data_IF_056089795985
#
_entry.id   IF_056089795985
#
_cell.length_a   1.000
_cell.length_b   1.000
_cell.length_c   1.000
_cell.angle_alpha   90.00
_cell.angle_beta   90.00
_cell.angle_gamma   90.00
#
_symmetry.space_group_name_H-M   'P 1'
#
loop_
_entity.id
_entity.type
_entity.pdbx_description
1 polymer ?
#
# COMPACT_ATOMS: atom_id res chain seq x y z
N UNK A 1 -22.11 29.66 -45.81
CA UNK A 1 -21.93 29.59 -44.61
C UNK A 1 -22.37 28.74 -43.32
N UNK A 2 -23.83 28.07 -44.08
CA UNK A 2 -23.76 26.72 -43.12
C UNK A 2 -22.76 25.79 -43.09
N UNK A 3 -22.24 25.43 -44.19
CA UNK A 3 -21.00 24.32 -44.30
C UNK A 3 -20.34 24.65 -43.12
N UNK A 4 -19.84 26.39 -43.01
CA UNK A 4 -18.75 26.39 -42.18
C UNK A 4 -19.36 26.14 -40.34
N UNK A 5 -20.64 26.46 -39.86
CA UNK A 5 -20.83 26.30 -38.69
C UNK A 5 -21.09 25.04 -38.74
N UNK A 6 -21.72 23.92 -39.50
CA UNK A 6 -21.39 22.40 -39.62
C UNK A 6 -20.07 22.08 -38.81
N UNK A 7 -19.23 22.20 -39.92
CA UNK A 7 -18.10 22.16 -39.45
C UNK A 7 -17.80 22.27 -37.77
N UNK A 8 -17.48 23.73 -37.41
CA UNK A 8 -17.00 24.20 -36.36
C UNK A 8 -18.00 23.05 -35.16
N UNK A 9 -19.10 23.08 -35.48
CA UNK A 9 -20.44 22.39 -34.49
C UNK A 9 -19.61 20.40 -34.41
N UNK A 10 -19.31 20.27 -35.49
CA UNK A 10 -18.62 18.62 -35.31
C UNK A 10 -17.20 18.94 -34.85
N UNK A 11 -16.55 19.61 -35.05
CA UNK A 11 -15.22 19.91 -34.47
C UNK A 11 -15.64 20.56 -32.60
N UNK A 12 -16.51 21.01 -32.37
CA UNK A 12 -16.91 20.82 -30.93
C UNK A 12 -17.46 19.89 -30.15
N UNK A 13 -17.57 19.32 -30.68
CA UNK A 13 -18.74 18.03 -30.58
C UNK A 13 -17.50 17.08 -30.43
N UNK A 14 -16.79 16.74 -30.96
CA UNK A 14 -15.08 15.92 -31.24
C UNK A 14 -14.58 15.56 -30.18
N UNK A 15 -14.09 17.79 -29.55
CA UNK A 15 -13.72 17.74 -28.89
C UNK A 15 -14.30 17.77 -27.26
N UNK A 16 -15.36 17.71 -27.08
CA UNK A 16 -16.26 17.17 -25.84
C UNK A 16 -15.85 15.45 -25.34
N UNK A 17 -15.68 14.70 -26.81
CA UNK A 17 -15.30 13.23 -26.25
C UNK A 17 -13.95 12.71 -26.08
N UNK A 18 -13.77 13.35 -24.74
CA UNK A 18 -12.92 12.92 -23.94
C UNK A 18 -13.27 11.15 -23.42
N UNK A 19 -13.23 10.36 -24.51
CA UNK A 19 -13.19 9.15 -23.97
C UNK A 19 -11.64 8.34 -23.90
N UNK A 20 -11.29 9.02 -22.28
CA UNK A 20 -10.74 8.39 -21.56
C UNK A 20 -11.13 7.21 -20.46
N UNK A 21 -11.62 6.15 -21.00
CA UNK A 21 -11.36 4.62 -20.44
C UNK A 21 -9.82 3.83 -21.13
N UNK A 22 -9.05 4.93 -20.74
CA UNK A 22 -8.00 3.90 -20.63
C UNK A 22 -7.93 3.04 -19.19
N UNK A 23 -8.13 1.91 -19.45
CA UNK A 23 -7.95 0.69 -18.58
C UNK A 23 -6.07 1.12 -18.32
N UNK A 24 -5.73 1.95 -17.29
CA UNK A 24 -4.54 2.04 -16.66
C UNK A 24 -4.16 0.48 -16.29
N UNK A 25 -3.70 -0.34 -17.02
CA UNK A 25 -2.67 -1.31 -17.15
C UNK A 25 -2.05 -1.19 -15.53
N UNK A 26 -2.10 -0.91 -14.69
CA UNK A 26 -0.88 0.25 -14.73
C UNK A 26 0.21 0.03 -14.14
N UNK A 27 1.13 0.81 -14.49
CA UNK A 27 2.71 0.44 -13.86
C UNK A 27 2.64 1.34 -12.79
N UNK A 28 3.01 0.71 -10.92
CA UNK A 28 2.60 1.61 -10.20
C UNK A 28 4.00 1.64 -9.38
N UNK A 29 4.80 2.65 -8.78
CA UNK A 29 5.96 2.88 -8.13
C UNK A 29 5.68 3.25 -6.74
N UNK A 30 6.14 2.46 -5.48
CA UNK A 30 5.76 2.90 -4.47
C UNK A 30 6.99 2.99 -3.46
N UNK A 31 7.36 3.82 -2.95
CA UNK A 31 8.48 4.00 -2.20
C UNK A 31 7.92 3.85 -0.64
N UNK A 32 9.13 3.38 0.26
CA UNK A 32 9.14 3.07 1.20
C UNK A 32 9.90 3.33 1.99
N UNK A 33 9.85 4.31 3.70
CA UNK A 33 10.31 5.06 4.08
C UNK A 33 9.75 4.82 5.42
N UNK A 34 10.63 4.18 6.58
CA UNK A 34 10.84 3.64 7.65
C UNK A 34 11.07 4.87 9.25
N UNK A 35 10.67 4.72 9.51
CA UNK A 35 11.11 5.60 11.37
C UNK A 35 11.54 4.72 12.25
N UNK A 36 12.70 5.18 13.08
CA UNK A 36 13.33 4.27 13.90
C UNK A 36 13.68 4.66 15.54
N UNK A 37 13.43 6.17 15.10
CA UNK A 37 13.58 6.72 16.56
C UNK A 37 12.14 7.38 17.40
N UNK A 38 11.14 7.03 16.30
CA UNK A 38 9.55 7.99 17.07
C UNK A 38 9.24 8.61 16.77
N UNK A 39 10.13 9.85 15.78
CA UNK A 39 10.33 11.20 16.08
C UNK A 39 10.08 11.33 13.95
N UNK A 40 8.81 11.13 13.47
CA UNK A 40 8.50 11.80 12.40
C UNK A 40 9.51 11.59 10.79
N UNK A 41 10.86 11.56 11.47
CA UNK A 41 12.02 11.28 10.66
C UNK A 41 12.27 9.90 10.14
N UNK A 42 11.68 10.37 8.66
CA UNK A 42 11.78 8.64 7.70
C UNK A 42 13.16 8.79 6.87
N UNK A 43 13.62 7.12 7.00
CA UNK A 43 14.83 6.84 6.23
C UNK A 43 14.17 5.87 5.09
N UNK A 44 15.44 5.59 4.00
CA UNK A 44 15.07 4.77 2.92
C UNK A 44 14.86 3.49 3.52
N UNK A 45 13.40 2.52 2.95
CA UNK A 45 13.57 1.31 3.50
C UNK A 45 13.52 0.16 2.24
N UNK A 46 13.67 1.07 1.06
CA UNK A 46 12.82 0.57 -0.12
C UNK A 46 11.64 0.29 -0.72
N UNK A 47 11.50 0.17 -2.04
CA UNK A 47 10.28 0.04 -3.06
C UNK A 47 9.64 -0.75 -3.64
N UNK A 48 8.32 -0.45 -4.00
CA UNK A 48 7.55 -2.04 -4.53
C UNK A 48 7.39 -1.64 -6.17
N UNK A 49 7.44 -2.48 -6.87
CA UNK A 49 6.66 -1.37 -8.46
C UNK A 49 6.08 -2.75 -8.69
N UNK A 50 4.41 -2.32 -8.79
CA UNK A 50 3.83 -3.04 -8.96
C UNK A 50 3.74 -3.25 -10.86
N UNK A 51 4.05 -4.22 -11.53
CA UNK A 51 4.11 -4.46 -12.97
C UNK A 51 2.75 -4.13 -13.63
N UNK A 52 1.75 -4.70 -13.19
CA UNK A 52 0.42 -4.89 -13.47
C UNK A 52 -0.74 -4.81 -12.09
N UNK A 53 -1.56 -4.31 -12.17
CA UNK A 53 -2.15 -3.93 -10.88
C UNK A 53 -3.44 -4.89 -11.15
N UNK A 54 -4.01 -5.16 -11.72
CA UNK A 54 -4.79 -6.55 -12.12
C UNK A 54 -4.28 -7.81 -12.19
N UNK A 55 -3.04 -7.97 -12.58
CA UNK A 55 -2.35 -9.49 -11.65
C UNK A 55 -2.00 -9.62 -10.60
N UNK A 56 -1.83 -8.14 -9.95
CA UNK A 56 -0.85 -8.09 -8.79
C UNK A 56 0.43 -8.38 -8.54
N UNK A 57 1.04 -9.08 -9.46
CA UNK A 57 2.44 -9.60 -10.07
C UNK A 57 3.36 -7.92 -9.42
N UNK A 58 3.95 -8.02 -8.63
CA UNK A 58 4.94 -7.01 -7.66
C UNK A 58 6.38 -7.62 -7.43
N UNK A 59 7.47 -6.51 -7.81
CA UNK A 59 8.94 -6.57 -7.34
C UNK A 59 9.21 -5.80 -6.05
N UNK A 60 9.36 -6.03 -5.11
CA UNK A 60 9.94 -5.26 -4.25
C UNK A 60 11.92 -5.72 -4.04
N UNK A 61 12.08 -3.80 -3.97
CA UNK A 61 13.74 -3.90 -3.79
C UNK A 61 14.05 -3.41 -2.20
N UNK A 62 14.66 -4.17 -0.83
CA UNK A 62 14.76 -3.58 0.22
C UNK A 62 16.26 -3.35 0.33
N UNK A 63 16.55 -2.14 1.19
CA UNK A 63 17.90 -1.91 1.78
C UNK A 63 17.90 -2.41 3.28
N UNK A 64 18.83 -3.44 3.75
CA UNK A 64 19.74 -3.70 5.04
C UNK A 64 19.43 -2.68 5.55
N UNK A 65 19.49 -3.30 7.17
CA UNK A 65 19.40 -2.44 8.36
C UNK A 65 20.85 -2.07 8.08
N UNK A 66 21.73 -0.95 8.65
CA UNK A 66 22.75 -0.32 9.23
C UNK A 66 22.95 -0.71 10.63
N UNK A 67 24.28 -0.81 11.14
CA UNK A 67 24.61 -1.33 12.35
C UNK A 67 23.64 -0.73 13.55
N UNK A 68 23.31 0.96 13.04
CA UNK A 68 22.74 2.41 13.81
C UNK A 68 21.47 2.07 13.98
N UNK A 69 20.74 1.74 12.89
CA UNK A 69 19.47 1.20 12.63
C UNK A 69 18.86 0.05 13.27
N UNK A 70 19.99 -0.71 13.57
CA UNK A 70 19.92 -1.93 14.54
C UNK A 70 19.39 -1.91 15.70
N UNK A 71 20.34 -1.31 16.21
CA UNK A 71 20.44 -0.59 17.40
C UNK A 71 19.45 0.40 17.73
N UNK A 72 18.74 0.88 17.00
CA UNK A 72 17.69 1.87 17.06
C UNK A 72 16.28 1.03 17.17
N UNK A 73 16.05 0.26 16.75
CA UNK A 73 15.28 -0.75 16.10
C UNK A 73 15.00 -1.23 17.42
N UNK A 74 16.13 -2.06 18.12
CA UNK A 74 16.10 -2.54 19.61
C UNK A 74 15.38 -1.90 20.37
N UNK A 75 16.38 -0.72 20.44
CA UNK A 75 15.71 0.33 21.62
C UNK A 75 14.66 0.74 21.80
N UNK A 76 13.79 0.97 20.23
CA UNK A 76 12.45 1.09 20.54
C UNK A 76 11.44 -0.13 21.39
N UNK A 77 12.13 -0.98 20.50
CA UNK A 77 11.75 -2.47 21.28
C UNK A 77 11.70 -3.09 22.30
N UNK A 78 12.46 -2.54 23.32
CA UNK A 78 13.19 -2.32 24.57
C UNK A 78 11.99 -1.53 25.51
N UNK A 79 11.62 -0.33 24.52
CA UNK A 79 10.88 1.06 25.19
C UNK A 79 9.50 0.37 25.09
N UNK A 80 8.81 -0.95 24.29
CA UNK A 80 7.73 -1.07 23.98
C UNK A 80 6.90 0.20 23.22
N UNK A 81 7.90 1.39 22.43
CA UNK A 81 7.54 1.74 21.32
C UNK A 81 7.13 1.15 19.86
N UNK A 82 6.69 2.02 18.81
CA UNK A 82 5.94 1.85 17.85
C UNK A 82 7.31 1.83 16.21
N UNK A 83 7.65 1.36 15.77
CA UNK A 83 8.05 1.36 14.55
C UNK A 83 6.69 1.68 13.66
N UNK A 84 7.35 3.08 12.84
CA UNK A 84 6.08 3.91 11.71
C UNK A 84 6.85 3.51 10.58
N UNK A 85 6.02 3.05 9.53
CA UNK A 85 5.93 2.91 7.81
C UNK A 85 5.35 4.15 7.06
N UNK A 86 6.34 4.72 6.13
CA UNK A 86 4.93 5.29 5.59
C UNK A 86 5.23 5.05 3.71
N UNK A 87 4.41 5.20 3.68
CA UNK A 87 4.15 4.45 1.94
C UNK A 87 3.83 5.76 1.28
N UNK A 88 4.77 6.06 0.07
CA UNK A 88 4.06 7.16 -0.79
C UNK A 88 4.43 6.62 -2.38
N UNK A 89 2.96 6.65 -2.55
CA UNK A 89 3.21 5.83 -4.14
C UNK A 89 3.44 7.19 -5.22
N UNK A 90 3.69 6.85 -6.10
CA UNK A 90 4.67 7.23 -7.29
C UNK A 90 4.44 7.18 -8.56
N UNK A 91 3.00 7.20 -8.91
CA UNK A 91 2.16 7.02 -10.07
C UNK A 91 0.99 8.29 -10.92
N UNK A 92 1.04 8.30 -11.47
CA UNK A 92 0.24 8.70 -12.31
C UNK A 92 -0.45 10.39 -12.55
N UNK A 93 -0.52 10.69 -11.70
CA UNK A 93 -0.97 12.22 -11.33
C UNK A 93 0.06 12.55 -10.29
N UNK A 94 -0.30 14.66 -10.40
CA UNK A 94 0.83 15.19 -9.90
C UNK A 94 0.74 15.26 -8.05
N UNK A 95 -0.59 14.16 -7.89
CA UNK A 95 -0.50 14.18 -6.26
C UNK A 95 0.10 13.01 -5.60
N UNK A 96 1.07 12.75 -4.94
CA UNK A 96 1.72 11.83 -4.25
C UNK A 96 0.66 11.61 -2.86
N UNK A 97 0.07 10.78 -2.95
CA UNK A 97 -0.77 9.74 -2.19
C UNK A 97 0.01 8.86 -1.07
N UNK A 98 0.31 9.85 0.88
CA UNK A 98 1.18 9.27 1.61
C UNK A 98 0.07 8.37 2.43
N UNK A 99 0.22 7.14 2.55
CA UNK A 99 0.11 6.22 3.77
C UNK A 99 1.10 6.45 4.86
N UNK A 100 0.78 6.49 6.10
CA UNK A 100 1.54 6.00 7.41
C UNK A 100 1.09 4.80 7.91
N UNK A 101 1.67 3.38 8.64
CA UNK A 101 1.16 2.68 9.54
C UNK A 101 2.13 2.14 10.28
N UNK A 102 1.45 2.14 11.54
CA UNK A 102 2.58 1.45 12.89
C UNK A 102 2.30 0.40 13.36
N UNK A 103 3.31 -0.02 13.83
CA UNK A 103 3.19 -1.44 14.44
C UNK A 103 4.46 -1.26 16.00
N UNK A 104 4.04 -2.27 16.93
CA UNK A 104 4.20 -2.44 18.09
C UNK A 104 6.03 -3.04 17.60
N UNK A 105 7.57 -2.47 17.68
CA UNK A 105 8.43 -2.26 17.33
C UNK A 105 9.35 -3.59 17.86
N UNK A 106 8.59 -4.08 19.19
CA UNK A 106 9.36 -5.57 19.41
C UNK A 106 8.43 -6.51 18.62
N UNK A 107 7.14 -6.33 18.27
CA UNK A 107 6.36 -7.32 17.91
C UNK A 107 7.05 -7.68 16.21
N UNK A 108 8.01 -6.35 15.03
CA UNK A 108 8.38 -6.58 14.63
C UNK A 108 9.98 -7.49 14.52
N UNK A 109 10.47 -7.02 15.91
CA UNK A 109 11.87 -7.81 15.92
C UNK A 109 11.65 -9.47 16.44
N UNK A 110 10.61 -9.31 17.04
CA UNK A 110 10.17 -11.21 17.71
C UNK A 110 9.78 -11.47 16.42
N UNK A 111 8.69 -10.85 15.18
CA UNK A 111 8.78 -11.61 13.94
C UNK A 111 10.18 -11.77 13.04
N UNK A 112 11.35 -11.54 13.55
CA UNK A 112 12.77 -11.36 13.19
C UNK A 112 12.43 -10.89 11.92
N UNK A 113 11.88 -9.74 11.72
CA UNK A 113 11.76 -8.53 10.54
C UNK A 113 10.91 -8.99 9.39
N UNK A 114 9.72 -10.33 9.94
CA UNK A 114 8.91 -10.90 9.06
C UNK A 114 7.45 -9.61 8.93
N UNK A 115 6.95 -9.13 8.05
CA UNK A 115 5.94 -8.16 7.80
C UNK A 115 5.35 -8.48 6.50
N UNK A 116 3.90 -8.35 6.74
CA UNK A 116 2.84 -7.71 5.29
C UNK A 116 2.51 -7.05 5.06
N UNK A 117 2.29 -6.13 3.99
CA UNK A 117 1.99 -4.67 3.72
C UNK A 117 0.55 -5.34 2.44
N UNK A 118 -0.20 -4.78 2.91
CA UNK A 118 -1.58 -4.38 2.81
C UNK A 118 -1.62 -3.51 1.53
N UNK A 119 -1.94 -3.64 0.46
CA UNK A 119 -1.94 -2.02 -0.55
C UNK A 119 -3.29 -2.58 -1.29
N UNK A 120 -4.58 -2.02 -0.65
CA UNK A 120 -6.16 -1.96 -1.34
C UNK A 120 -6.29 -1.06 -2.08
N UNK A 121 -6.95 -1.31 -3.04
CA UNK A 121 -7.22 -1.01 -4.37
C UNK A 121 -8.76 -0.29 -4.78
N UNK A 122 -9.29 0.86 -5.06
CA UNK A 122 -10.43 1.13 -5.41
C UNK A 122 -10.91 0.31 -6.43
N UNK A 123 -12.08 0.56 -6.94
CA UNK A 123 -12.47 -0.08 -8.24
C UNK A 123 -11.84 0.63 -9.65
N UNK A 124 -11.41 1.96 -9.15
CA UNK A 124 -10.75 2.57 -10.52
C UNK A 124 -9.16 2.31 -10.64
N UNK A 125 -8.80 1.23 -9.48
CA UNK A 125 -7.44 0.57 -9.73
C UNK A 125 -6.40 1.67 -8.88
N UNK A 126 -7.20 3.40 -7.98
CA UNK A 126 -6.25 3.73 -7.63
C UNK A 126 -5.61 3.59 -5.77
N UNK A 127 -4.88 3.48 -5.17
CA UNK A 127 -4.15 3.07 -3.82
C UNK A 127 -5.46 4.16 -3.28
N UNK A 128 -6.38 3.47 -1.54
CA UNK A 128 -7.00 3.97 -0.94
C UNK A 128 -6.41 3.55 0.55
N UNK A 129 -5.84 2.84 0.84
CA UNK A 129 -5.31 2.40 1.81
C UNK A 129 -3.80 1.41 1.35
N UNK A 130 -2.29 1.61 2.09
CA UNK A 130 -1.60 0.73 2.32
C UNK A 130 -1.31 0.60 4.39
N UNK A 131 -1.15 -0.61 4.40
CA UNK A 131 -0.87 -0.53 5.93
C UNK A 131 -0.01 -1.84 6.09
N UNK A 132 1.32 -1.79 7.04
CA UNK A 132 1.67 -3.04 7.85
C UNK A 132 0.87 -3.60 8.84
N UNK A 133 1.37 -5.01 8.56
CA UNK A 133 0.83 -5.68 9.67
C UNK A 133 1.84 -6.77 10.02
N UNK A 134 2.21 -7.18 11.55
CA UNK A 134 3.24 -8.45 11.81
C UNK A 134 2.71 -9.46 12.21
N UNK A 135 2.86 -10.57 12.02
CA UNK A 135 2.55 -11.71 12.37
C UNK A 135 1.73 -12.13 14.03
N UNK A 136 0.80 -12.42 14.11
CA UNK A 136 0.60 -12.18 15.69
C UNK A 136 1.05 -13.73 16.68
N UNK A 137 1.99 -14.68 16.35
CA UNK A 137 2.72 -15.28 16.71
C UNK A 137 4.05 -14.31 17.85
N UNK A 138 4.06 -12.52 18.19
CA UNK A 138 4.78 -12.20 18.51
C UNK A 138 4.02 -11.91 20.23
N UNK A 139 4.56 -11.56 20.90
CA UNK A 139 3.91 -11.32 22.25
C UNK A 139 4.23 -10.06 22.92
N UNK A 140 5.48 -9.57 22.42
CA UNK A 140 5.98 -8.63 23.02
C UNK A 140 6.42 -8.27 24.12
N UNK A 141 6.23 -9.51 24.96
CA UNK A 141 6.83 -10.10 26.71
C UNK A 141 8.21 -9.88 27.14
N UNK A 142 9.18 -9.30 25.83
CA UNK A 142 10.30 -8.72 26.31
C UNK A 142 11.33 -10.20 26.13
N UNK A 143 11.50 -11.08 25.17
CA UNK A 143 11.95 -11.53 24.26
C UNK A 143 13.20 -10.74 23.65
N UNK A 144 14.65 -11.27 23.88
CA UNK A 144 15.63 -10.70 23.29
C UNK A 144 16.04 -11.33 22.17
N UNK A 145 15.77 -10.68 20.79
CA UNK A 145 16.25 -10.64 20.31
C UNK A 145 17.62 -10.84 19.18
N UNK A 146 18.29 -11.77 18.97
CA UNK A 146 19.73 -11.01 18.60
C UNK A 146 19.84 -9.93 17.69
N UNK A 147 21.32 -9.46 17.51
CA UNK A 147 20.99 -8.24 16.33
C UNK A 147 20.99 -8.53 15.06
N UNK A 148 21.58 -9.67 14.68
CA UNK A 148 21.81 -10.64 13.90
C UNK A 148 20.33 -10.76 12.71
N UNK A 149 19.50 -10.91 13.50
CA UNK A 149 18.11 -11.10 12.61
C UNK A 149 17.49 -9.93 12.50
N UNK A 150 18.36 -9.03 13.30
CA UNK A 150 17.34 -7.38 12.98
C UNK A 150 17.91 -6.83 11.49
N UNK A 151 18.50 -7.72 10.63
CA UNK A 151 19.59 -7.35 9.15
C UNK A 151 18.53 -6.57 8.09
N UNK A 152 17.49 -7.64 8.06
CA UNK A 152 16.93 -7.38 6.70
C UNK A 152 15.41 -7.95 6.85
N UNK A 153 14.70 -6.73 5.86
CA UNK A 153 13.23 -7.41 6.13
C UNK A 153 12.36 -8.47 5.28
N UNK A 154 11.80 -9.20 5.80
CA UNK A 154 11.24 -10.25 5.12
C UNK A 154 9.54 -9.71 5.35
N UNK A 155 9.62 -9.23 4.01
CA UNK A 155 8.43 -8.11 3.45
C UNK A 155 7.08 -9.48 1.91
N UNK A 156 6.21 -9.76 2.88
CA UNK A 156 5.35 -10.16 1.80
C UNK A 156 4.57 -8.90 1.34
N UNK A 157 3.61 -8.78 -0.09
CA UNK A 157 2.95 -7.48 -0.19
C UNK A 157 1.33 -8.41 -0.76
N UNK A 158 0.21 -7.96 -0.09
CA UNK A 158 -0.76 -8.52 -0.85
C UNK A 158 -1.55 -6.82 -1.32
N UNK A 159 -1.81 -7.30 -2.75
CA UNK A 159 -2.74 -6.49 -3.34
C UNK A 159 -3.79 -6.73 -3.35
N UNK A 160 -5.15 -5.43 -2.94
CA UNK A 160 -6.73 -6.41 -2.40
C UNK A 160 -7.00 -5.59 -3.21
N UNK A 161 -8.54 -5.88 -3.98
CA UNK A 161 -9.15 -5.07 -4.83
C UNK A 161 -10.37 -5.08 -4.47
N UNK A 162 -10.96 -3.73 -4.40
CA UNK A 162 -12.36 -4.00 -3.82
C UNK A 162 -13.33 -4.85 -4.38
N UNK A 163 -13.81 -5.71 -3.75
CA UNK A 163 -15.23 -6.67 -4.25
C UNK A 163 -16.37 -6.10 -4.34
N UNK A 164 -17.36 -6.75 -4.87
CA UNK A 164 -18.88 -5.85 -4.81
C UNK A 164 -19.32 -6.87 -3.47
N UNK A 165 -20.24 -6.32 -3.29
CA UNK A 165 -20.67 -6.37 -1.89
C UNK A 165 -22.30 -7.69 -2.48
N UNK A 166 -22.45 -8.41 -1.61
CA UNK A 166 -23.43 -9.51 -1.85
C UNK A 166 -24.68 -9.13 -2.35
N UNK A 167 -25.04 -9.66 -3.07
CA UNK A 167 -26.65 -9.72 -4.17
C UNK A 167 -27.64 -9.48 -3.10
N UNK A 168 -28.75 -8.92 -2.93
CA UNK A 168 -29.44 -8.30 -1.42
C UNK A 168 -30.98 -10.30 -1.65
N UNK A 169 -31.01 -10.21 -1.11
CA UNK A 169 -31.09 -11.97 -1.02
C UNK A 169 -33.22 -11.85 -0.52
N UNK A 170 -33.71 -11.02 -1.84
CA UNK A 170 -34.94 -10.68 -2.00
C UNK A 170 -35.75 -12.12 -2.10
N UNK A 171 -35.59 -12.41 -2.72
CA UNK A 171 -35.79 -13.98 -3.35
C UNK A 171 -36.71 -14.84 -2.40
N UNK A 172 -35.68 -14.91 -1.09
CA UNK A 172 -36.29 -15.44 0.16
C UNK A 172 -37.49 -15.16 0.78
N UNK A 173 -37.20 -13.32 1.05
CA UNK A 173 -38.37 -12.69 1.28
C UNK A 173 -39.25 -13.09 0.86
N UNK A 174 -39.91 -12.68 -0.82
CA UNK A 174 -40.85 -12.62 -1.51
C UNK A 174 -41.28 -14.14 -1.42
N UNK A 175 -40.68 -15.65 -0.87
CA UNK A 175 -41.60 -17.02 -0.68
C UNK A 175 -41.77 -16.71 0.84
N UNK A 176 -41.65 -15.77 1.73
CA UNK A 176 -41.64 -15.84 3.18
C UNK A 176 -43.62 -15.11 2.50
N UNK A 177 -43.89 -14.33 1.65
CA UNK A 177 -44.67 -13.71 1.82
C UNK A 177 -45.77 -14.44 0.75
N UNK A 178 -45.55 -15.38 0.20
CA UNK A 178 -46.53 -15.97 -0.68
C UNK A 178 -47.17 -17.80 0.78
#
# INVERSE_FOLDING_TARGET
MTLLYAFVLTCFFLLKIKASQIEYDGYLSIKLEHSLDGNDVYTDRGNITIQSLRSGVYTLQQKPLSTEERNKLRALAADNKFYQLKVTVIGGDEHEDVFKSYVKACMLAESEMTDQLSISLDYTGRIITATMGVASTSTCEGALVPIDYLKQFVTSVHIRHSAIGPTPDTASYIEKLE
#
